data_IF_523902182563
#
_entry.id   IF_523902182563
#
_cell.length_a   1.000
_cell.length_b   1.000
_cell.length_c   1.000
_cell.angle_alpha   90.00
_cell.angle_beta   90.00
_cell.angle_gamma   90.00
#
_symmetry.space_group_name_H-M   'P 1'
#
loop_
_entity.id
_entity.type
_entity.pdbx_description
1 polymer ?
#
# COMPACT_ATOMS: atom_id res chain seq x y z
N UNK A 1 24.45 10.37 -3.88
CA UNK A 1 25.50 9.08 -4.27
C UNK A 1 25.38 7.44 -4.30
N UNK A 2 24.68 7.03 -5.12
CA UNK A 2 24.50 5.22 -5.31
C UNK A 2 24.89 4.54 -4.41
N UNK A 3 24.65 3.58 -3.63
CA UNK A 3 25.69 3.18 -2.77
C UNK A 3 24.62 1.32 -2.77
N UNK A 4 25.42 0.48 -3.01
CA UNK A 4 24.82 -0.89 -2.78
C UNK A 4 25.77 -1.68 -3.29
N UNK A 5 25.38 -2.72 -2.11
CA UNK A 5 26.30 -4.09 -2.07
C UNK A 5 26.08 -5.10 -3.67
N UNK A 6 24.41 -4.80 -4.02
CA UNK A 6 24.11 -6.15 -4.41
C UNK A 6 23.97 -5.76 -6.04
N UNK A 7 23.57 -4.64 -6.16
CA UNK A 7 23.68 -3.76 -7.48
C UNK A 7 24.95 -2.78 -8.34
N UNK A 8 25.35 -3.44 -9.56
CA UNK A 8 26.71 -2.74 -9.69
C UNK A 8 26.34 -0.93 -10.18
N UNK A 9 24.72 -0.74 -10.40
CA UNK A 9 24.60 1.04 -10.29
C UNK A 9 22.74 1.03 -10.21
N UNK A 10 22.67 2.03 -10.13
CA UNK A 10 20.87 2.78 -9.98
C UNK A 10 19.94 1.82 -11.06
N UNK A 11 20.50 1.91 -12.23
CA UNK A 11 19.83 1.40 -13.71
C UNK A 11 19.37 -0.38 -13.24
N UNK A 12 20.48 -0.99 -12.71
CA UNK A 12 19.92 -2.53 -12.20
C UNK A 12 19.40 -2.05 -10.61
N UNK A 13 19.18 -1.52 -10.02
CA UNK A 13 18.27 -1.54 -8.94
C UNK A 13 16.85 -1.38 -9.18
N UNK A 14 16.62 -0.10 -10.78
CA UNK A 14 15.50 -0.10 -10.73
C UNK A 14 14.64 -1.00 -11.75
N UNK A 15 15.40 -2.01 -12.64
CA UNK A 15 15.37 -2.92 -13.64
C UNK A 15 14.79 -4.21 -12.57
N UNK A 16 15.86 -4.64 -11.90
CA UNK A 16 15.36 -5.46 -10.51
C UNK A 16 13.79 -5.33 -10.17
N UNK A 17 13.74 -4.05 -10.07
CA UNK A 17 12.18 -3.89 -9.39
C UNK A 17 11.14 -4.00 -9.91
N UNK A 18 11.47 -3.23 -11.13
CA UNK A 18 10.69 -3.27 -12.38
C UNK A 18 10.52 -4.58 -12.46
N UNK A 19 10.82 -5.40 -12.63
CA UNK A 19 11.08 -6.90 -12.54
C UNK A 19 10.09 -7.70 -11.72
N UNK A 20 10.09 -6.76 -10.12
CA UNK A 20 9.51 -7.44 -9.40
C UNK A 20 7.81 -6.98 -9.80
N UNK A 21 8.00 -5.51 -9.94
CA UNK A 21 6.13 -5.20 -10.52
C UNK A 21 5.50 -5.31 -11.25
N UNK A 22 6.61 -6.15 -12.59
CA UNK A 22 6.05 -6.40 -13.93
C UNK A 22 5.48 -8.20 -13.33
N UNK A 23 6.15 -9.07 -12.38
CA UNK A 23 5.78 -10.32 -12.00
C UNK A 23 4.77 -10.24 -11.29
N UNK A 24 4.01 -8.70 -10.41
CA UNK A 24 3.00 -8.58 -9.47
C UNK A 24 1.82 -8.15 -10.62
N UNK A 25 2.28 -7.47 -11.73
CA UNK A 25 1.12 -7.05 -12.36
C UNK A 25 0.62 -8.28 -13.47
N UNK A 26 1.69 -9.17 -13.52
CA UNK A 26 1.22 -10.65 -14.10
C UNK A 26 0.74 -11.70 -13.31
N UNK A 27 0.47 -11.47 -12.05
CA UNK A 27 -0.25 -12.08 -11.25
C UNK A 27 0.59 -13.33 -10.56
N UNK A 28 1.80 -13.07 -10.69
CA UNK A 28 2.91 -14.01 -10.35
C UNK A 28 3.34 -13.90 -9.07
N UNK A 29 3.14 -13.12 -8.02
CA UNK A 29 3.54 -12.95 -6.47
C UNK A 29 4.47 -13.73 -5.96
N UNK A 30 4.11 -14.95 -6.04
CA UNK A 30 5.22 -16.25 -5.83
C UNK A 30 6.71 -16.14 -6.68
N UNK A 31 6.81 -15.69 -7.69
CA UNK A 31 7.69 -16.08 -8.37
C UNK A 31 8.47 -14.61 -7.93
N UNK A 32 7.84 -13.42 -8.01
CA UNK A 32 8.40 -12.13 -7.14
C UNK A 32 9.00 -12.62 -5.66
N UNK A 33 8.06 -13.40 -4.81
CA UNK A 33 8.62 -13.45 -3.35
C UNK A 33 10.32 -14.39 -3.73
N UNK A 34 10.46 -14.84 -4.55
CA UNK A 34 11.05 -15.94 -4.49
C UNK A 34 12.29 -15.24 -4.91
N UNK A 35 12.75 -14.21 -6.01
CA UNK A 35 13.36 -13.36 -6.40
C UNK A 35 13.71 -12.35 -5.21
N UNK A 36 13.16 -12.15 -4.51
CA UNK A 36 13.26 -10.86 -3.56
C UNK A 36 13.70 -11.65 -2.35
N UNK A 37 13.26 -13.17 -1.89
CA UNK A 37 14.17 -13.80 -0.80
C UNK A 37 15.44 -13.89 -1.61
N UNK A 38 15.67 -14.74 -2.64
CA UNK A 38 17.32 -14.70 -2.86
C UNK A 38 18.09 -13.62 -2.69
N UNK A 39 17.43 -12.19 -2.97
CA UNK A 39 18.56 -10.71 -2.81
C UNK A 39 18.48 -11.00 -1.13
N UNK A 40 17.42 -10.61 -0.46
CA UNK A 40 17.50 -10.77 0.89
C UNK A 40 18.69 -11.86 1.66
N UNK A 41 18.19 -13.08 1.11
CA UNK A 41 18.91 -14.20 1.42
C UNK A 41 20.66 -13.89 1.72
N UNK A 42 21.20 -13.32 0.67
CA UNK A 42 22.51 -12.74 0.69
C UNK A 42 22.89 -11.95 1.39
N UNK A 43 22.04 -10.68 1.77
CA UNK A 43 22.30 -9.88 2.95
C UNK A 43 22.11 -10.42 4.05
N UNK A 44 21.41 -11.12 4.75
CA UNK A 44 21.13 -12.05 5.83
C UNK A 44 22.32 -12.57 6.32
N UNK A 45 23.02 -13.30 5.09
CA UNK A 45 24.30 -13.81 5.35
C UNK A 45 25.19 -13.64 5.83
N UNK A 46 25.18 -11.91 5.11
CA UNK A 46 26.11 -11.15 5.36
C UNK A 46 25.79 -10.38 6.39
N UNK A 47 25.03 -10.28 7.36
CA UNK A 47 24.45 -10.07 8.82
C UNK A 47 23.69 -9.38 8.65
N UNK A 48 23.02 -8.85 7.83
CA UNK A 48 21.67 -7.57 7.49
C UNK A 48 20.57 -7.85 8.48
N UNK A 49 20.07 -7.38 9.63
CA UNK A 49 18.92 -7.66 10.95
C UNK A 49 17.94 -7.69 9.94
N UNK A 50 17.45 -6.44 9.07
CA UNK A 50 16.34 -6.34 8.19
C UNK A 50 16.34 -7.74 7.10
N UNK A 51 17.17 -7.82 6.49
CA UNK A 51 16.58 -8.87 5.48
C UNK A 51 16.37 -10.34 6.26
N UNK A 52 17.36 -10.42 7.67
CA UNK A 52 16.78 -11.69 8.12
C UNK A 52 15.44 -11.96 9.16
N UNK A 53 15.43 -10.35 9.58
CA UNK A 53 13.63 -10.24 9.43
C UNK A 53 12.84 -10.64 8.58
N UNK A 54 12.36 -10.42 7.49
CA UNK A 54 11.64 -10.45 6.15
C UNK A 54 11.64 -11.50 5.96
N UNK A 55 12.75 -12.47 6.23
CA UNK A 55 12.72 -13.76 5.62
C UNK A 55 11.96 -14.94 7.05
N UNK A 56 11.96 -14.07 7.92
CA UNK A 56 11.01 -14.60 9.17
C UNK A 56 9.77 -14.50 8.92
N UNK A 57 8.91 -13.81 8.37
CA UNK A 57 8.05 -13.48 7.87
C UNK A 57 7.10 -13.86 6.84
N UNK A 58 6.48 -15.75 7.04
CA UNK A 58 5.56 -16.11 5.68
C UNK A 58 4.12 -15.49 5.84
N UNK A 59 3.87 -15.64 4.51
CA UNK A 59 2.47 -15.03 4.18
C UNK A 59 1.24 -15.11 5.28
N UNK A 60 1.51 -16.80 5.58
CA UNK A 60 -0.12 -17.15 6.35
C UNK A 60 0.22 -16.84 8.28
N UNK A 61 1.63 -15.61 8.35
CA UNK A 61 1.26 -14.89 9.32
C UNK A 61 0.92 -13.34 8.97
N UNK A 62 0.53 -13.29 8.30
CA UNK A 62 -0.57 -12.03 7.33
C UNK A 62 -1.84 -12.36 7.35
N UNK A 63 -2.53 -11.29 8.24
CA UNK A 63 -4.11 -11.47 8.76
C UNK A 63 -4.71 -10.12 7.88
N UNK A 64 -6.04 -9.94 6.59
CA UNK A 64 -6.49 -9.52 6.73
C UNK A 64 -7.97 -9.24 7.24
N UNK A 65 -8.14 -7.91 7.85
CA UNK A 65 -9.11 -7.85 9.00
C UNK A 65 -10.26 -6.53 8.47
N UNK A 66 -11.40 -6.78 8.77
CA UNK A 66 -12.67 -6.33 8.42
C UNK A 66 -13.22 -6.83 6.89
N UNK A 67 -12.65 -7.77 6.37
CA UNK A 67 -12.85 -8.54 4.81
C UNK A 67 -14.38 -8.88 5.28
N UNK A 68 -14.91 -9.16 6.09
CA UNK A 68 -16.72 -9.87 6.58
C UNK A 68 -17.74 -8.32 6.38
N UNK A 69 -16.87 -7.06 5.95
CA UNK A 69 -17.00 -5.44 6.26
C UNK A 69 -17.69 -5.45 4.22
N UNK A 70 -16.65 -6.21 3.15
CA UNK A 70 -17.06 -5.64 2.05
C UNK A 70 -18.43 -5.41 2.06
N UNK A 71 -19.04 -6.85 1.92
CA UNK A 71 -20.46 -6.99 1.34
C UNK A 71 -21.62 -5.98 2.11
N UNK A 72 -21.55 -5.31 2.98
CA UNK A 72 -22.46 -4.12 3.88
C UNK A 72 -21.84 -2.90 2.95
N UNK A 73 -20.40 -2.47 2.77
CA UNK A 73 -20.28 -1.95 2.28
C UNK A 73 -20.50 -1.53 0.72
N UNK A 74 -20.19 -2.25 -0.17
CA UNK A 74 -20.61 -2.35 -1.37
C UNK A 74 -21.99 -1.92 -1.45
N UNK A 75 -22.99 -2.47 -0.88
CA UNK A 75 -24.39 -2.50 -0.46
C UNK A 75 -24.53 -0.74 -0.24
N UNK A 76 -23.60 -0.14 0.24
CA UNK A 76 -23.98 1.01 0.89
C UNK A 76 -23.27 1.89 -0.50
N UNK A 77 -22.60 1.34 -0.99
CA UNK A 77 -21.86 2.29 -2.11
C UNK A 77 -22.67 2.23 -3.55
N UNK A 78 -23.12 0.65 -3.82
CA UNK A 78 -23.60 0.75 -5.05
C UNK A 78 -24.89 1.92 -5.24
N UNK A 79 -24.81 2.23 -6.67
CA UNK A 79 -25.86 2.77 -7.31
C UNK A 79 -26.58 2.06 -8.42
N UNK A 80 -28.09 2.44 -8.60
CA UNK A 80 -28.63 1.20 -9.57
C UNK A 80 -28.11 2.00 -10.68
N UNK A 81 -27.46 2.51 -11.06
CA UNK A 81 -26.49 2.98 -12.48
C UNK A 81 -25.11 2.79 -12.89
N UNK A 82 -24.69 3.01 -11.16
CA UNK A 82 -23.29 2.50 -10.94
C UNK A 82 -22.82 2.28 -9.85
N UNK A 83 -22.85 0.83 -10.15
CA UNK A 83 -22.48 -0.28 -8.92
C UNK A 83 -20.79 0.08 -8.68
N UNK A 84 -20.39 -0.21 -8.01
CA UNK A 84 -18.48 -0.86 -7.75
C UNK A 84 -18.42 -1.82 -8.41
N UNK A 85 -17.50 -2.05 -9.31
CA UNK A 85 -17.16 -3.12 -10.29
C UNK A 85 -15.48 -3.43 -9.91
N UNK A 86 -15.00 -2.20 -9.60
CA UNK A 86 -13.55 -2.92 -8.63
C UNK A 86 -13.16 -2.49 -7.16
N UNK A 87 -12.39 -3.20 -6.47
CA UNK A 87 -11.95 -3.33 -5.08
C UNK A 87 -10.31 -3.02 -5.28
N UNK A 88 -9.31 -2.10 -4.94
CA UNK A 88 -8.18 -1.73 -4.47
C UNK A 88 -8.17 -1.97 -2.77
N UNK A 89 -7.11 -3.02 -2.39
CA UNK A 89 -6.48 -2.55 -1.20
C UNK A 89 -5.04 -2.01 -1.26
N UNK A 90 -4.91 -0.81 -1.17
CA UNK A 90 -3.33 -0.09 -1.36
C UNK A 90 -2.87 -0.17 -0.07
N UNK A 91 -1.80 0.03 0.01
CA UNK A 91 -0.45 0.73 1.10
C UNK A 91 -0.54 2.04 1.01
N UNK A 92 -1.53 2.69 2.08
CA UNK A 92 -1.11 4.09 2.60
C UNK A 92 0.21 4.13 3.10
N UNK A 93 0.70 5.83 2.83
CA UNK A 93 2.08 6.09 3.60
C UNK A 93 1.35 6.53 5.23
N UNK A 94 1.58 6.26 6.34
CA UNK A 94 1.22 7.15 7.23
C UNK A 94 1.42 8.46 7.45
N UNK A 95 0.39 9.35 7.53
CA UNK A 95 -0.23 10.84 7.29
C UNK A 95 1.24 11.51 7.62
N UNK A 96 1.48 11.18 9.55
CA UNK A 96 2.46 11.31 9.92
C UNK A 96 3.49 10.06 10.14
N UNK A 97 4.42 9.77 10.24
CA UNK A 97 5.21 8.68 10.54
C UNK A 97 5.16 8.80 12.28
N UNK A 98 4.84 7.41 12.75
CA UNK A 98 4.81 7.52 14.26
C UNK A 98 6.14 7.56 14.51
N UNK A 99 5.71 8.18 15.97
CA UNK A 99 7.03 8.37 16.73
C UNK A 99 7.23 6.85 17.30
N UNK A 100 8.11 6.22 16.41
CA UNK A 100 8.35 4.75 17.02
C UNK A 100 9.41 4.79 18.30
N UNK A 101 8.37 4.64 19.12
CA UNK A 101 9.45 4.59 21.00
C UNK A 101 10.55 3.07 20.39
N UNK A 102 11.48 3.70 21.07
CA UNK A 102 12.46 2.34 21.13
C UNK A 102 12.52 1.66 22.14
N UNK A 103 11.58 1.92 23.04
CA UNK A 103 11.27 1.31 24.16
C UNK A 103 9.89 0.11 23.73
N UNK A 104 9.21 0.09 23.08
CA UNK A 104 7.91 -0.59 22.91
C UNK A 104 8.47 -1.63 21.31
N UNK A 105 9.46 -1.87 20.74
CA UNK A 105 9.74 -1.72 19.78
C UNK A 105 9.05 -1.12 18.88
N UNK A 106 9.34 -1.54 17.23
CA UNK A 106 9.14 -0.48 16.28
C UNK A 106 8.00 -0.85 15.21
N UNK A 107 6.95 -1.41 16.42
CA UNK A 107 5.70 -2.42 15.63
C UNK A 107 4.72 -1.30 14.98
N UNK A 108 4.81 -1.16 14.07
CA UNK A 108 3.81 -0.69 12.87
C UNK A 108 3.01 -1.36 11.85
N UNK A 109 2.12 -1.12 12.14
CA UNK A 109 1.23 -2.07 11.01
C UNK A 109 1.00 -0.82 9.31
N UNK A 110 0.89 -1.36 8.10
CA UNK A 110 1.27 -0.44 7.60
C UNK A 110 -0.98 -0.11 7.45
N UNK A 111 -0.85 1.23 6.78
CA UNK A 111 -1.91 1.93 6.41
C UNK A 111 -2.62 1.17 5.55
N UNK A 112 -4.00 1.16 5.49
CA UNK A 112 -4.60 0.68 4.37
C UNK A 112 -5.31 1.34 4.14
N UNK A 113 -5.27 1.53 2.51
CA UNK A 113 -6.98 2.23 1.92
C UNK A 113 -7.87 1.18 1.35
N UNK A 114 -9.06 1.16 1.22
CA UNK A 114 -9.53 0.29 0.65
C UNK A 114 -10.13 1.18 -0.32
N UNK A 115 -10.15 0.90 -1.42
CA UNK A 115 -10.62 1.70 -2.60
C UNK A 115 -11.59 0.96 -3.94
N UNK A 116 -12.55 2.21 -3.54
CA UNK A 116 -14.05 1.52 -4.90
C UNK A 116 -14.28 1.95 -5.12
N UNK A 117 -14.15 1.17 -6.93
CA UNK A 117 -14.42 1.96 -8.34
C UNK A 117 -15.26 1.34 -9.10
N UNK A 118 -15.97 2.10 -10.25
CA UNK A 118 -17.06 1.62 -11.30
C UNK A 118 -16.43 1.26 -12.38
N UNK A 119 -17.05 1.05 -13.29
CA UNK A 119 -16.38 1.50 -14.92
C UNK A 119 -16.35 2.60 -15.51
N UNK A 120 -16.11 3.78 -14.45
CA UNK A 120 -16.80 4.86 -14.83
C UNK A 120 -15.13 5.45 -15.88
N UNK A 121 -14.30 4.80 -14.77
CA UNK A 121 -12.78 5.64 -14.99
C UNK A 121 -12.00 4.85 -16.25
N UNK A 122 -12.60 3.02 -16.02
CA UNK A 122 -11.89 1.80 -16.75
C UNK A 122 -13.05 0.77 -16.54
N UNK A 123 -13.21 0.22 -17.62
CA UNK A 123 -14.41 -1.02 -17.70
C UNK A 123 -13.86 -2.17 -16.87
N UNK A 124 -13.93 -2.27 -15.84
CA UNK A 124 -13.01 -3.30 -14.82
C UNK A 124 -13.90 -4.40 -14.95
N UNK A 125 -15.42 -4.36 -15.07
CA UNK A 125 -16.28 -5.34 -15.15
C UNK A 125 -16.42 -6.72 -16.08
N UNK A 126 -15.48 -6.13 -17.72
CA UNK A 126 -15.09 -6.63 -18.32
C UNK A 126 -13.71 -6.93 -18.79
N UNK A 127 -13.03 -6.45 -17.96
CA UNK A 127 -11.63 -6.44 -17.88
C UNK A 127 -10.66 -7.60 -17.63
N UNK A 128 -9.92 -7.91 -18.53
CA UNK A 128 -8.66 -8.76 -18.30
C UNK A 128 -7.31 -8.08 -17.24
N UNK A 129 -6.72 -9.34 -16.88
CA UNK A 129 -5.34 -8.62 -16.34
C UNK A 129 -4.38 -8.11 -17.22
N UNK A 130 -4.89 -8.52 -19.19
CA UNK A 130 -3.69 -7.91 -20.14
C UNK A 130 -4.22 -6.23 -20.08
N UNK A 131 -5.90 -6.02 -20.12
CA UNK A 131 -6.27 -4.87 -20.54
C UNK A 131 -5.80 -4.22 -19.49
N UNK A 132 -5.15 -4.24 -18.29
CA UNK A 132 -4.82 -3.89 -17.25
C UNK A 132 -3.52 -3.21 -17.71
N UNK A 133 -2.41 -4.39 -17.83
CA UNK A 133 -0.99 -4.18 -18.38
C UNK A 133 -1.26 -3.16 -19.21
N UNK A 134 -1.94 -3.27 -20.37
CA UNK A 134 -1.91 -2.56 -22.03
C UNK A 134 -2.17 -1.04 -21.63
N UNK A 135 -2.71 -1.01 -20.21
CA UNK A 135 -3.30 0.52 -19.97
C UNK A 135 -1.86 1.18 -19.09
N UNK A 136 -0.88 0.66 -18.32
CA UNK A 136 -0.17 1.03 -17.65
C UNK A 136 0.46 1.96 -18.17
N UNK A 137 0.51 3.44 -17.65
CA UNK A 137 1.80 4.35 -18.09
C UNK A 137 2.31 4.84 -16.89
N UNK A 138 3.58 5.23 -17.43
CA UNK A 138 4.60 6.24 -16.24
C UNK A 138 4.10 7.73 -15.34
N UNK A 139 2.79 7.37 -15.80
CA UNK A 139 1.62 8.23 -14.95
C UNK A 139 0.70 7.58 -14.05
N UNK A 140 0.75 6.23 -14.18
CA UNK A 140 -0.62 5.54 -13.84
C UNK A 140 -1.42 5.14 -14.51
N UNK A 141 -2.16 4.06 -14.12
CA UNK A 141 -3.44 3.42 -14.96
C UNK A 141 -4.59 4.95 -14.97
N UNK A 142 -5.09 4.71 -16.08
CA UNK A 142 -6.51 5.79 -16.90
C UNK A 142 -7.54 5.61 -15.46
N UNK A 143 -7.69 4.36 -14.35
CA UNK A 143 -8.34 4.60 -13.03
C UNK A 143 -7.46 5.21 -11.77
N UNK A 144 -6.80 5.59 -11.89
CA UNK A 144 -5.60 6.27 -11.03
C UNK A 144 -6.59 7.56 -10.79
N UNK A 145 -7.04 7.73 -9.22
CA UNK A 145 -8.10 8.93 -8.76
C UNK A 145 -8.99 8.92 -8.99
N UNK A 146 -9.68 7.95 -10.03
CA UNK A 146 -10.63 7.89 -10.49
C UNK A 146 -11.86 6.90 -9.79
N UNK A 147 -11.87 7.01 -8.39
CA UNK A 147 -12.75 6.20 -7.42
C UNK A 147 -13.75 6.83 -6.92
N UNK A 148 -15.01 6.04 -6.79
CA UNK A 148 -15.98 6.53 -6.08
C UNK A 148 -15.77 6.79 -4.88
N UNK A 149 -14.96 5.34 -4.03
CA UNK A 149 -15.27 6.27 -2.67
C UNK A 149 -13.99 5.42 -2.14
N UNK A 150 -13.24 5.68 -1.10
CA UNK A 150 -12.08 5.07 0.08
C UNK A 150 -12.60 5.07 1.50
N UNK A 151 -12.26 4.28 2.00
CA UNK A 151 -11.85 4.10 3.57
C UNK A 151 -10.85 3.18 3.81
N UNK A 152 -11.45 2.84 5.09
CA UNK A 152 -10.08 2.13 5.71
C UNK A 152 -10.72 0.64 5.87
N UNK A 153 -11.89 0.05 5.60
CA UNK A 153 -12.56 -0.81 5.63
C UNK A 153 -11.58 -2.19 5.91
N UNK A 154 -10.39 -2.54 4.89
CA UNK A 154 -9.78 -3.52 5.28
C UNK A 154 -8.50 -3.05 5.85
N UNK A 155 -8.11 -3.74 6.89
CA UNK A 155 -6.68 -3.24 8.00
C UNK A 155 -5.41 -4.67 7.74
N UNK A 156 -4.79 -4.70 7.97
CA UNK A 156 -3.92 -5.76 8.11
C UNK A 156 -3.17 -5.70 9.83
N UNK A 157 -3.10 -7.01 9.69
CA UNK A 157 -2.05 -8.00 10.83
C UNK A 157 -0.70 -8.35 10.22
N UNK A 158 0.05 -8.75 11.59
CA UNK A 158 0.93 -9.55 11.43
C UNK A 158 2.24 -8.90 10.25
N UNK A 159 2.52 -7.81 9.82
CA UNK A 159 3.06 -7.33 9.26
C UNK A 159 4.16 -6.00 9.93
N UNK A 160 3.53 -5.77 11.06
CA UNK A 160 3.69 -4.34 12.37
C UNK A 160 5.52 -4.53 12.59
N UNK A 161 5.72 -5.94 12.72
CA UNK A 161 6.91 -5.80 13.52
C UNK A 161 8.27 -5.79 11.77
N UNK A 162 8.01 -5.83 10.89
CA UNK A 162 8.84 -5.62 9.34
C UNK A 162 8.70 -4.17 9.04
N UNK A 163 7.03 -3.81 8.81
CA UNK A 163 6.86 -2.69 8.50
C UNK A 163 7.74 -1.09 9.02
N UNK A 164 7.81 -1.51 10.78
CA UNK A 164 8.07 -0.32 10.92
C UNK A 164 9.74 -0.18 11.43
N UNK A 165 10.12 -1.31 11.06
CA UNK A 165 11.71 -1.51 10.79
C UNK A 165 12.21 -0.91 9.15
N UNK A 166 11.30 -1.50 8.17
CA UNK A 166 11.37 -1.06 7.11
C UNK A 166 11.15 0.74 6.73
N UNK A 167 10.19 1.23 7.55
CA UNK A 167 9.90 2.69 7.77
C UNK A 167 11.50 3.56 8.39
N UNK A 168 11.87 3.15 9.32
CA UNK A 168 12.96 3.65 9.62
C UNK A 168 14.41 3.51 8.85
N UNK A 169 14.65 1.93 8.07
CA UNK A 169 15.38 2.23 7.43
C UNK A 169 15.65 3.03 6.15
N UNK A 170 14.40 3.22 5.48
CA UNK A 170 13.74 4.08 4.24
C UNK A 170 14.56 5.71 5.17
N UNK A 171 13.52 5.92 6.60
CA UNK A 171 13.71 7.30 7.23
C UNK A 171 15.41 7.81 7.21
N UNK A 172 16.01 6.48 7.45
CA UNK A 172 18.08 6.66 7.78
C UNK A 172 18.53 6.79 6.36
N UNK A 173 17.92 6.02 5.43
CA UNK A 173 18.48 6.16 3.94
C UNK A 173 18.36 7.58 3.19
N UNK A 174 17.53 8.48 3.72
CA UNK A 174 16.54 9.91 3.12
C UNK A 174 17.71 10.53 3.05
N UNK A 175 18.57 10.91 4.18
CA UNK A 175 19.73 11.71 3.74
C UNK A 175 20.59 11.85 2.88
N UNK A 176 21.24 13.25 2.39
CA UNK A 176 21.60 12.99 0.63
C UNK A 176 23.02 12.40 0.91
N UNK A 177 23.49 12.11 2.29
CA UNK A 177 24.56 11.64 2.25
C UNK A 177 25.12 10.50 2.98
N UNK A 178 23.78 9.77 2.92
CA UNK A 178 24.04 8.42 3.54
C UNK A 178 24.46 7.66 2.51
N UNK A 179 25.60 6.69 3.18
CA UNK A 179 26.81 6.25 2.04
C UNK A 179 26.89 4.74 2.55
N UNK A 180 25.98 3.74 3.44
CA UNK A 180 25.98 2.50 4.08
C UNK A 180 25.17 1.80 2.48
N UNK A 181 26.21 0.95 1.59
CA UNK A 181 25.70 0.59 0.47
C UNK A 181 23.92 -0.72 0.96
N UNK A 182 24.62 -1.09 1.93
CA UNK A 182 24.09 -3.09 2.59
C UNK A 182 22.32 -1.86 3.26
N UNK A 183 22.45 -0.80 4.15
CA UNK A 183 21.34 -0.37 4.50
C UNK A 183 19.91 0.28 3.72
N UNK A 184 21.05 0.90 2.07
CA UNK A 184 19.83 0.99 1.55
C UNK A 184 19.61 -0.28 0.51
N UNK A 185 19.73 -1.08 0.11
CA UNK A 185 19.61 -2.55 -0.41
C UNK A 185 18.63 -2.93 0.15
N UNK A 186 18.91 -2.98 1.82
CA UNK A 186 17.96 -3.78 2.56
C UNK A 186 16.58 -2.82 3.08
N UNK A 187 16.66 -1.48 2.46
CA UNK A 187 15.82 -1.16 2.59
C UNK A 187 14.61 -1.06 1.66
N UNK A 188 15.19 -0.99 0.56
CA UNK A 188 14.45 -1.11 -0.68
C UNK A 188 14.02 -1.97 -0.77
N UNK A 189 14.88 -3.19 -0.91
CA UNK A 189 14.54 -4.96 -0.88
C UNK A 189 13.07 -4.87 -0.20
N UNK A 190 13.19 -4.91 1.15
CA UNK A 190 12.79 -5.29 2.47
C UNK A 190 11.04 -3.78 2.10
N UNK A 191 11.11 -2.90 1.74
CA UNK A 191 9.73 -2.47 1.08
C UNK A 191 9.17 -3.08 -0.15
N UNK A 192 10.02 -3.77 -1.05
CA UNK A 192 9.30 -4.51 -2.11
C UNK A 192 8.64 -5.51 -1.61
N UNK A 193 9.74 -5.99 -0.43
CA UNK A 193 8.69 -7.21 -0.03
C UNK A 193 7.71 -7.06 1.05
N UNK A 194 7.45 -6.23 1.16
CA UNK A 194 6.00 -5.47 2.23
C UNK A 194 5.05 -5.29 1.49
N UNK A 195 5.56 -4.93 -0.14
CA UNK A 195 4.22 -5.11 -1.24
C UNK A 195 3.52 -6.42 -1.44
N UNK A 196 4.88 -6.96 -2.25
CA UNK A 196 4.59 -8.92 -2.11
C UNK A 196 3.75 -9.62 -1.62
N UNK A 197 4.28 -9.47 -0.05
CA UNK A 197 3.81 -10.21 0.89
C UNK A 197 2.21 -9.58 1.33
N UNK A 198 1.64 -8.80 1.13
CA UNK A 198 0.41 -7.99 0.62
C UNK A 198 -0.23 -8.20 -0.23
N UNK A 199 0.35 -8.44 -1.08
CA UNK A 199 -0.08 -9.24 -2.32
C UNK A 199 -0.84 -10.46 -2.37
N UNK A 200 0.60 -11.59 -2.03
CA UNK A 200 0.08 -12.23 -1.39
C UNK A 200 -0.97 -12.92 -0.60
N UNK A 201 -0.93 -12.13 0.73
CA UNK A 201 -1.89 -12.52 1.84
C UNK A 201 -3.44 -12.03 0.89
N UNK A 202 -3.39 -11.14 0.19
CA UNK A 202 -4.75 -10.70 -0.18
C UNK A 202 -5.56 -11.81 -1.03
N UNK A 203 -4.36 -12.11 -1.84
CA UNK A 203 -4.90 -13.29 -3.25
C UNK A 203 -5.29 -14.73 -2.06
N UNK A 204 -5.02 -15.02 -1.02
CA UNK A 204 -4.65 -16.18 -0.37
C UNK A 204 -5.91 -16.01 0.47
N UNK A 205 -6.79 -14.64 0.96
CA UNK A 205 -7.29 -14.29 1.60
C UNK A 205 -8.64 -14.75 0.46
N UNK A 206 -8.37 -13.73 -0.76
CA UNK A 206 -9.61 -13.63 -1.48
C UNK A 206 -9.82 -15.29 -2.01
N UNK A 207 -9.10 -16.15 -1.69
CA UNK A 207 -9.29 -17.87 -2.83
C UNK A 207 -10.14 -17.82 -1.71
N UNK A 208 -9.58 -18.01 -0.13
CA UNK A 208 -9.77 -18.93 0.55
C UNK A 208 -11.20 -18.31 1.38
N UNK A 209 -11.75 -17.42 1.30
CA UNK A 209 -12.78 -17.04 1.76
C UNK A 209 -13.73 -15.95 0.96
N UNK A 210 -13.54 -16.19 -0.21
CA UNK A 210 -14.71 -15.83 -1.18
C UNK A 210 -14.27 -14.02 -0.93
N UNK A 211 -14.92 -13.58 -2.76
CA UNK A 211 -15.46 -12.50 -2.54
C UNK A 211 -16.68 -12.14 -2.71
N UNK A 212 -17.66 -10.76 -2.11
CA UNK A 212 -19.46 -10.47 -1.54
C UNK A 212 -19.31 -11.07 -2.85
N UNK A 213 -19.04 -10.81 -4.54
CA UNK A 213 -19.67 -11.10 -5.36
C UNK A 213 -18.48 -10.89 -6.69
N UNK A 214 -18.31 -11.37 -8.29
CA UNK A 214 -17.47 -10.94 -8.84
C UNK A 214 -17.42 -10.00 -8.77
N UNK A 215 -16.15 -9.48 -9.15
CA UNK A 215 -15.78 -8.33 -8.85
C UNK A 215 -14.00 -8.50 -9.29
N UNK A 216 -13.74 -7.01 -9.89
CA UNK A 216 -11.29 -6.94 -9.59
C UNK A 216 -11.25 -6.96 -8.57
N UNK A 217 -10.37 -7.02 -8.29
CA UNK A 217 -10.12 -7.09 -6.80
C UNK A 217 -8.49 -6.59 -7.39
N UNK A 218 -8.32 -5.17 -6.99
CA UNK A 218 -6.23 -5.37 -6.94
C UNK A 218 -5.97 -5.09 -5.56
N UNK A 219 -4.57 -4.51 -5.53
CA UNK A 219 -3.42 -3.96 -5.05
C UNK A 219 -2.85 -2.92 -5.16
N UNK A 220 -2.21 -2.16 -4.46
CA UNK A 220 -1.53 -1.45 -4.52
C UNK A 220 -0.69 -0.69 -3.54
N UNK A 221 0.40 0.31 -4.13
CA UNK A 221 1.13 1.13 -3.09
C UNK A 221 1.15 2.57 -3.10
N UNK A 222 0.56 3.56 -3.08
CA UNK A 222 0.57 4.63 -3.39
C UNK A 222 1.32 5.57 -3.02
N UNK A 223 2.24 5.03 -1.67
CA UNK A 223 3.14 6.47 -1.19
C UNK A 223 4.25 5.68 -0.84
N UNK A 224 4.83 4.62 -1.00
CA UNK A 224 5.78 3.88 -0.39
C UNK A 224 7.17 3.34 -2.05
N UNK A 225 7.27 3.47 -1.53
CA UNK A 225 8.42 2.46 -3.13
C UNK A 225 8.67 1.18 -2.90
N UNK A 226 8.36 0.05 -3.89
CA UNK A 226 8.16 0.46 -5.23
C UNK A 226 6.59 0.70 -5.14
N UNK A 227 5.87 1.78 -6.22
CA UNK A 227 4.72 2.74 -6.73
C UNK A 227 4.16 1.69 -7.48
N UNK A 228 3.26 0.77 -6.92
CA UNK A 228 2.37 -0.64 -7.91
C UNK A 228 0.83 -0.19 -8.03
N UNK A 229 0.31 -0.64 -8.89
CA UNK A 229 -0.89 -1.28 -8.12
C UNK A 229 -1.16 -2.84 -9.19
N UNK A 230 -1.53 -3.82 -9.04
CA UNK A 230 -1.97 -5.00 -9.51
C UNK A 230 -3.32 -5.44 -9.39
N UNK A 231 -3.90 -6.27 -10.83
CA UNK A 231 -4.84 -7.19 -10.40
C UNK A 231 -4.30 -8.44 -9.38
N UNK A 232 -5.01 -8.30 -8.38
CA UNK A 232 -5.09 -10.09 -7.70
C UNK A 232 -5.92 -10.87 -8.43
N UNK A 233 -6.70 -10.67 -8.55
CA UNK A 233 -7.73 -10.84 -8.87
C UNK A 233 -8.67 -10.33 -10.25
N UNK A 234 -9.10 -10.76 -11.39
CA UNK A 234 -9.95 -10.15 -12.21
C UNK A 234 -11.28 -10.90 -12.01
N UNK A 235 -12.55 -10.05 -12.62
CA UNK A 235 -13.88 -10.52 -12.47
C UNK A 235 -14.04 -11.64 -13.34
N UNK A 236 -13.14 -12.11 -14.21
CA UNK A 236 -13.36 -13.18 -15.09
C UNK A 236 -12.50 -14.10 -14.80
N UNK A 237 -11.95 -14.41 -13.69
CA UNK A 237 -10.89 -15.13 -12.96
C UNK A 237 -11.42 -15.72 -11.59
N UNK A 238 -12.64 -14.93 -10.88
CA UNK A 238 -13.22 -14.98 -9.62
C UNK A 238 -14.17 -15.90 -10.85
N UNK A 239 -14.69 -15.45 -11.62
CA UNK A 239 -16.06 -16.64 -12.18
C UNK A 239 -15.96 -17.89 -12.52
N UNK A 240 -14.63 -17.68 -12.84
CA UNK A 240 -13.71 -19.21 -13.06
C UNK A 240 -13.55 -19.83 -11.83
N UNK A 241 -13.38 -19.25 -11.29
CA UNK A 241 -12.90 -19.93 -9.50
C UNK A 241 -13.97 -20.74 -8.99
N UNK A 242 -15.33 -20.08 -9.13
CA UNK A 242 -17.07 -20.09 -8.64
C UNK A 242 -17.30 -21.63 -9.86
N UNK A 243 -17.38 -21.79 -11.04
CA UNK A 243 -17.50 -22.64 -11.58
C UNK A 243 -16.42 -23.86 -11.12
N UNK A 244 -15.30 -23.47 -10.60
CA UNK A 244 -14.68 -24.82 -10.38
C UNK A 244 -14.86 -25.71 -9.27
N UNK A 245 -15.53 -24.46 -8.66
CA UNK A 245 -15.84 -25.26 -7.37
C UNK A 245 -17.45 -25.73 -6.72
N UNK A 246 -18.11 -25.28 -7.90
CA UNK A 246 -19.31 -25.58 -8.09
C UNK A 246 -19.04 -27.10 -8.65
N UNK A 247 -18.51 -27.10 -9.46
CA UNK A 247 -18.19 -29.22 -10.08
C UNK A 247 -18.11 -29.85 -9.37
N UNK A 248 -17.11 -29.45 -8.14
CA UNK A 248 -16.34 -30.47 -7.13
C UNK A 248 -17.42 -30.94 -6.17
N UNK A 249 -18.85 -29.75 -5.75
CA UNK A 249 -20.13 -30.18 -5.02
C UNK A 249 -21.43 -31.02 -5.60
N UNK A 250 -20.98 -31.70 -7.04
CA UNK A 250 -22.23 -32.54 -7.18
C UNK A 250 -22.24 -33.84 -6.60
N UNK A 251 -21.34 -34.10 -5.31
CA UNK A 251 -21.42 -35.49 -4.55
C UNK A 251 -22.21 -34.88 -3.23
N UNK A 252 -22.97 -34.16 -3.00
CA UNK A 252 -24.21 -34.20 -2.03
C UNK A 252 -23.94 -33.93 -0.44
N UNK A 253 -22.94 -33.45 -0.01
CA UNK A 253 -22.33 -33.64 1.38
C UNK A 253 -21.91 -32.38 2.07
N UNK A 254 -22.25 -31.26 0.98
CA UNK A 254 -21.67 -29.82 1.88
C UNK A 254 -22.45 -29.45 3.12
N UNK A 255 -24.15 -29.81 3.05
CA UNK A 255 -24.87 -29.44 3.95
C UNK A 255 -24.86 -29.39 5.69
N UNK A 256 -23.41 -30.86 5.70
CA UNK A 256 -22.99 -31.18 6.85
C UNK A 256 -21.73 -30.37 7.50
N UNK A 257 -21.11 -29.48 6.93
CA UNK A 257 -19.83 -28.78 7.46
C UNK A 257 -20.06 -27.24 7.92
N UNK A 258 -21.50 -26.88 7.47
CA UNK A 258 -22.38 -25.78 8.06
C UNK A 258 -22.77 -25.73 9.10
N UNK A 259 -22.35 -26.89 10.38
CA UNK A 259 -22.87 -26.56 11.81
C UNK A 259 -22.57 -25.43 12.36
N UNK A 260 -23.81 -24.32 12.92
CA UNK A 260 -23.14 -22.96 13.45
C UNK A 260 -22.01 -23.11 14.30
N UNK A 261 -20.99 -22.48 13.79
CA UNK A 261 -19.84 -22.37 15.06
C UNK A 261 -20.68 -21.87 15.82
N UNK A 262 -20.44 -22.91 17.33
CA UNK A 262 -20.98 -21.88 18.46
C UNK A 262 -20.25 -21.02 18.86
N UNK A 263 -20.83 -19.74 18.99
CA UNK A 263 -20.52 -18.62 19.60
C UNK A 263 -19.56 -18.83 20.68
N UNK A 264 -18.05 -18.41 20.99
CA UNK A 264 -17.21 -18.57 22.31
C UNK A 264 -17.74 -17.47 22.91
N UNK A 265 -18.04 -18.13 24.27
CA UNK A 265 -18.61 -17.05 25.35
C UNK A 265 -17.48 -15.78 25.65
N UNK A 266 -18.13 -14.52 25.26
CA UNK A 266 -17.57 -13.13 25.01
C UNK A 266 -17.41 -13.00 26.57
N UNK A 267 -16.32 -12.76 26.96
CA UNK A 267 -15.28 -12.50 28.25
C UNK A 267 -16.32 -11.10 28.99
N UNK A 268 -16.75 -10.87 30.18
CA UNK A 268 -17.96 -10.36 30.91
C UNK A 268 -16.94 -9.05 30.75
N UNK A 269 -16.04 -8.25 30.33
CA UNK A 269 -15.15 -7.30 30.05
C UNK A 269 -14.82 -6.43 28.28
N UNK A 270 -15.93 -7.40 27.57
CA UNK A 270 -15.66 -6.87 26.14
C UNK A 270 -16.55 -6.05 26.09
N UNK A 271 -16.30 -4.42 25.90
CA UNK A 271 -17.14 -3.36 25.70
C UNK A 271 -16.37 -3.24 23.63
N UNK A 272 -17.04 -3.42 23.03
CA UNK A 272 -17.12 -3.36 21.63
C UNK A 272 -16.93 -1.74 21.02
N UNK A 273 -16.98 -0.95 21.50
CA UNK A 273 -17.10 0.59 22.06
C UNK A 273 -15.89 1.38 22.35
N UNK A 274 -15.04 1.03 23.36
CA UNK A 274 -13.76 1.61 23.67
C UNK A 274 -12.69 2.26 22.65
N UNK A 275 -12.47 1.95 21.80
CA UNK A 275 -11.93 1.96 21.26
C UNK A 275 -12.41 2.21 19.60
N UNK A 276 -13.21 3.54 19.03
CA UNK A 276 -13.82 3.51 17.79
C UNK A 276 -13.13 5.28 17.79
N UNK A 277 -12.49 5.62 17.17
CA UNK A 277 -11.61 7.29 16.41
C UNK A 277 -12.38 7.62 15.78
N UNK A 278 -12.79 9.31 16.70
CA UNK A 278 -14.34 9.88 15.64
C UNK A 278 -14.04 9.50 14.35
N UNK A 279 -15.46 9.71 13.53
CA UNK A 279 -15.45 10.16 12.34
C UNK A 279 -15.03 11.46 11.60
N UNK A 280 -13.67 11.37 11.11
CA UNK A 280 -13.63 12.08 10.00
C UNK A 280 -13.79 11.63 9.08
N UNK A 281 -14.55 11.36 7.52
CA UNK A 281 -14.84 10.41 6.58
C UNK A 281 -14.90 11.81 5.84
N UNK A 282 -13.53 11.93 5.20
CA UNK A 282 -13.61 13.22 4.07
C UNK A 282 -13.89 12.32 2.69
N UNK A 283 -15.12 12.79 1.77
CA UNK A 283 -15.31 12.40 0.76
C UNK A 283 -14.31 13.05 -0.18
N UNK A 284 -13.47 12.64 -1.23
CA UNK A 284 -12.93 12.74 -2.42
C UNK A 284 -13.65 14.37 -3.45
N UNK A 285 -14.75 14.13 -3.31
CA UNK A 285 -15.61 15.50 -3.59
C UNK A 285 -15.55 17.05 -2.73
N UNK A 286 -15.48 15.89 -1.75
CA UNK A 286 -15.00 17.31 -0.38
C UNK A 286 -13.65 18.22 -0.42
N UNK A 287 -12.93 16.99 -0.58
CA UNK A 287 -11.17 17.05 -0.92
C UNK A 287 -11.19 17.88 -2.48
N UNK A 288 -11.59 17.82 -3.25
CA UNK A 288 -12.00 19.04 -5.25
C UNK A 288 -12.46 19.80 -4.28
N UNK A 289 -13.22 20.17 -3.45
CA UNK A 289 -13.91 21.59 -3.00
C UNK A 289 -13.01 21.70 -2.85
N UNK A 290 -12.14 21.58 -1.71
CA UNK A 290 -11.20 22.49 -0.56
C UNK A 290 -9.86 22.94 -1.44
N UNK A 291 -9.38 21.76 -2.25
CA UNK A 291 -8.53 22.23 -3.32
C UNK A 291 -8.42 23.17 -4.18
N UNK A 292 -9.78 23.35 -4.93
CA UNK A 292 -9.80 24.45 -5.22
C UNK A 292 -10.83 25.82 -4.54
N UNK A 293 -10.63 26.14 -3.99
CA UNK A 293 -11.10 27.37 -2.97
C UNK A 293 -9.56 27.68 -2.58
N UNK A 294 -8.57 26.64 -2.36
CA UNK A 294 -7.10 27.65 -2.08
C UNK A 294 -7.05 28.22 -3.62
N UNK A 295 -7.58 29.12 -3.92
CA UNK A 295 -6.72 29.97 -4.99
C UNK A 295 -5.26 30.59 -4.87
N UNK A 296 -4.49 30.58 -5.62
CA UNK A 296 -2.88 30.98 -5.18
C UNK A 296 -2.72 32.42 -4.95
N UNK A 297 -2.17 32.20 -4.19
CA UNK A 297 -1.44 33.63 -3.74
C UNK A 297 -0.80 34.27 -4.64
N UNK A 298 -0.70 35.50 -5.17
CA UNK A 298 0.43 35.96 -6.03
C UNK A 298 1.86 35.65 -5.46
N UNK A 299 2.13 34.69 -6.17
CA UNK A 299 3.91 34.55 -6.44
C UNK A 299 4.63 36.58 -6.30
N UNK A 300 4.88 37.34 -5.39
CA UNK A 300 5.84 38.59 -5.49
C UNK A 300 7.18 37.98 -6.43
N UNK A 301 7.42 38.57 -7.55
CA UNK A 301 8.72 37.99 -8.07
C UNK A 301 9.66 38.60 -7.23
N UNK A 302 10.72 37.85 -6.85
CA UNK A 302 11.77 38.04 -6.21
C UNK A 302 12.90 38.55 -7.13
N UNK A 303 11.97 40.04 -8.47
CA UNK A 303 13.84 40.12 -8.71
C UNK A 303 13.29 41.98 -8.12
N UNK A 304 13.93 42.46 -7.25
CA UNK A 304 14.12 43.67 -7.09
C UNK A 304 15.64 43.98 -6.13
N UNK A 305 16.59 44.03 -6.91
CA UNK A 305 17.88 44.67 -5.50
C UNK A 305 17.44 45.59 -4.81
N UNK A 306 17.93 45.00 -4.02
CA UNK A 306 18.06 46.32 -2.68
C UNK A 306 18.39 47.80 -2.88
N UNK A 307 17.73 48.53 -3.11
CA UNK A 307 18.32 49.73 -3.21
C UNK A 307 18.04 50.44 -1.68
N UNK A 308 19.45 50.36 -0.80
CA UNK A 308 19.63 51.65 -0.03
C UNK A 308 18.64 51.67 1.24
N UNK A 309 19.03 51.70 2.41
CA UNK A 309 19.30 51.95 3.45
C UNK A 309 20.90 51.62 4.09
N UNK A 310 21.75 52.12 3.57
CA UNK A 310 23.15 52.97 4.07
C UNK A 310 23.10 54.47 4.28
N UNK A 311 22.69 54.02 6.25
CA UNK A 311 22.54 55.28 6.45
C UNK A 311 22.71 55.73 7.94
N UNK A 312 23.34 54.52 8.72
CA UNK A 312 23.60 54.56 10.12
C UNK A 312 25.01 54.00 10.69
N UNK A 313 25.44 53.40 10.00
CA UNK A 313 26.74 53.06 10.31
C UNK A 313 28.42 54.45 10.60
N UNK A 314 27.56 55.54 9.80
CA UNK A 314 28.46 56.50 9.82
C UNK A 314 28.93 57.50 11.49
N UNK A 315 28.33 56.97 11.83
CA UNK A 315 28.45 58.53 13.69
C UNK A 315 29.16 57.52 14.51
N UNK A 316 30.08 56.55 14.33
CA UNK A 316 30.66 55.61 15.30
C UNK A 316 32.16 55.22 15.63
N UNK A 317 32.52 55.87 13.91
CA UNK A 317 34.23 55.83 14.17
C UNK A 317 34.82 57.13 13.70
N UNK A 318 34.15 57.90 14.28
CA UNK A 318 35.31 59.25 14.49
C UNK A 318 36.02 59.85 15.72
N UNK A 319 35.89 59.22 16.59
CA UNK A 319 36.77 59.02 17.69
C UNK A 319 37.78 57.89 18.02
N UNK A 320 38.88 57.97 17.06
CA UNK A 320 40.01 57.55 17.38
C UNK A 320 40.98 57.34 16.11
N UNK A 321 42.44 58.83 15.96
CA UNK A 321 43.10 59.26 15.36
C UNK A 321 42.62 59.33 13.81
#
# INVERSE_FOLDING_TARGET
>A
MFASNIFGNEDELFAFLGDVEALLRRGQPDVAASILESQLGDLAEEGDELAKLCLKVPVSAIRLVGWEQLAEKLKKFDRPDKRITALSVDISAPFEMPLLEQKHGNFYEPDLDTVFYSDSAFPFSGAHREDLLDCYTPKGGPWSGGFEHVDATIAVRGMGGIYGEVLLAQRRCRPDDHNDPMEQDSAVLASAFVAVRLHQAIKSTAEGRGMPRPMMLMVGNNESFPYFDAAVLTRPEYEDLLDVEGEEDDCGAADEMFAPLQIAPIPDDYDPFASMPGEDQVSGAALRKKLREIAPEPEIANDVAPTGFGGFINKLLKRSA
#
